data_IF_071574236068
#
_entry.id   IF_071574236068
#
_cell.length_a   1.000
_cell.length_b   1.000
_cell.length_c   1.000
_cell.angle_alpha   90.00
_cell.angle_beta   90.00
_cell.angle_gamma   90.00
#
_symmetry.space_group_name_H-M   'P 1'
#
loop_
_entity.id
_entity.type
_entity.pdbx_description
1 polymer ?
#
# COMPACT_ATOMS: atom_id res chain seq x y z
N UNK A 1 -1.11 -11.91 19.18
CA UNK A 1 -0.62 -13.30 18.71
C UNK A 1 -1.45 -13.81 17.83
N UNK A 2 -3.13 -13.40 17.95
CA UNK A 2 -3.70 -14.33 16.35
C UNK A 2 -2.99 -13.73 15.03
N UNK A 3 -3.04 -12.27 15.47
CA UNK A 3 -2.69 -11.57 13.85
C UNK A 3 -0.93 -12.34 13.17
N UNK A 4 0.02 -12.15 14.29
CA UNK A 4 1.26 -13.34 13.61
C UNK A 4 0.95 -14.42 13.68
N UNK A 5 0.19 -15.28 14.14
CA UNK A 5 0.21 -17.03 13.56
C UNK A 5 -0.88 -16.93 11.98
N UNK A 6 -1.70 -15.86 12.02
CA UNK A 6 -1.97 -15.63 10.75
C UNK A 6 -1.12 -15.15 9.12
N UNK A 7 -0.45 -14.25 9.68
CA UNK A 7 1.02 -14.16 8.89
C UNK A 7 2.09 -14.86 8.79
N UNK A 8 2.21 -15.64 9.83
CA UNK A 8 3.17 -16.59 9.59
C UNK A 8 2.18 -18.05 8.76
N UNK A 9 1.62 -18.18 8.69
CA UNK A 9 0.77 -19.04 7.85
C UNK A 9 0.77 -18.11 6.57
N UNK A 10 0.55 -17.49 6.44
CA UNK A 10 0.45 -16.41 4.76
C UNK A 10 2.24 -16.54 4.64
N UNK A 11 2.79 -16.60 5.25
CA UNK A 11 4.02 -16.23 4.74
C UNK A 11 4.50 -17.88 4.28
N UNK A 12 3.96 -18.78 5.42
CA UNK A 12 4.23 -20.52 4.95
C UNK A 12 3.59 -20.32 3.37
N UNK A 13 2.65 -20.38 3.45
CA UNK A 13 1.70 -20.98 2.09
C UNK A 13 2.26 -19.73 0.96
N UNK A 14 2.43 -18.61 1.15
CA UNK A 14 3.00 -17.48 0.20
C UNK A 14 4.41 -18.06 -0.81
N UNK A 15 5.59 -18.52 0.44
CA UNK A 15 6.76 -18.73 0.19
C UNK A 15 6.41 -20.53 -0.67
N UNK A 16 5.89 -21.40 0.02
CA UNK A 16 5.64 -22.68 -0.76
C UNK A 16 4.93 -22.60 -2.36
N UNK A 17 3.68 -21.47 -2.34
CA UNK A 17 3.43 -20.99 -3.65
C UNK A 17 4.30 -20.42 -4.88
N UNK A 18 5.38 -19.40 -4.01
CA UNK A 18 6.58 -18.94 -4.72
C UNK A 18 6.90 -19.93 -5.34
N UNK A 19 7.83 -20.73 -4.61
CA UNK A 19 8.92 -22.01 -4.81
C UNK A 19 8.07 -22.85 -5.89
N UNK A 20 6.42 -23.24 -6.33
CA UNK A 20 5.90 -23.96 -7.44
C UNK A 20 5.60 -23.50 -8.24
N UNK A 21 5.53 -22.05 -8.28
CA UNK A 21 4.81 -21.10 -9.39
C UNK A 21 5.48 -21.48 -10.58
N UNK A 22 4.81 -21.65 -11.79
CA UNK A 22 5.19 -21.95 -13.17
C UNK A 22 5.14 -20.48 -13.97
N UNK A 23 4.45 -19.55 -13.59
CA UNK A 23 4.30 -18.15 -13.79
C UNK A 23 5.17 -17.11 -13.02
N UNK A 24 6.46 -17.05 -13.47
CA UNK A 24 7.38 -15.99 -13.04
C UNK A 24 6.49 -14.45 -12.49
N UNK A 25 5.85 -13.95 -12.97
CA UNK A 25 4.66 -12.72 -12.27
C UNK A 25 4.11 -13.20 -11.05
N UNK A 26 3.41 -14.68 -11.01
CA UNK A 26 2.50 -15.40 -9.77
C UNK A 26 3.94 -15.47 -8.71
N UNK A 27 5.00 -16.08 -9.50
CA UNK A 27 5.76 -16.61 -8.37
C UNK A 27 6.80 -15.41 -7.46
N UNK A 28 6.79 -13.93 -8.19
CA UNK A 28 7.56 -12.71 -8.19
C UNK A 28 6.40 -11.98 -7.19
N UNK A 29 5.02 -12.23 -7.32
CA UNK A 29 3.99 -11.76 -6.52
C UNK A 29 4.13 -12.44 -4.94
N UNK A 30 4.25 -13.73 -4.96
CA UNK A 30 3.58 -14.47 -3.38
C UNK A 30 5.22 -14.69 -2.99
N UNK A 31 6.55 -14.51 -3.77
CA UNK A 31 7.52 -14.11 -3.02
C UNK A 31 7.67 -12.33 -2.16
N UNK A 32 6.79 -11.43 -2.99
CA UNK A 32 6.65 -10.17 -2.06
C UNK A 32 5.69 -10.25 -0.73
N UNK A 33 4.69 -11.16 -1.20
CA UNK A 33 3.48 -11.57 0.21
C UNK A 33 4.31 -12.26 1.41
N UNK A 34 5.30 -13.56 0.74
CA UNK A 34 6.03 -13.51 1.84
C UNK A 34 7.36 -13.06 2.58
N UNK A 35 7.63 -11.99 1.74
CA UNK A 35 8.37 -10.81 2.29
C UNK A 35 7.64 -9.85 3.30
N UNK A 36 6.36 -9.34 2.67
CA UNK A 36 5.94 -8.34 3.45
C UNK A 36 5.10 -9.34 5.00
N UNK A 37 4.96 -10.18 4.81
CA UNK A 37 4.13 -11.44 6.07
C UNK A 37 5.56 -11.55 6.96
N UNK A 38 6.95 -11.64 6.38
CA UNK A 38 8.06 -11.78 7.58
C UNK A 38 7.82 -10.60 8.47
N UNK A 39 8.27 -9.44 7.20
CA UNK A 39 8.09 -7.58 7.69
C UNK A 39 7.04 -7.31 8.63
N UNK A 40 6.07 -7.99 8.69
CA UNK A 40 4.83 -7.63 9.53
C UNK A 40 4.95 -8.32 10.83
N UNK A 41 5.46 -9.33 10.97
CA UNK A 41 5.70 -10.54 11.75
C UNK A 41 6.44 -9.53 12.69
N UNK A 42 7.77 -9.55 12.46
CA UNK A 42 9.05 -8.90 12.71
C UNK A 42 8.55 -7.78 13.73
N UNK A 43 7.73 -6.28 12.48
CA UNK A 43 7.20 -5.68 13.59
C UNK A 43 6.43 -5.37 14.53
N UNK A 44 5.38 -6.22 14.36
CA UNK A 44 4.21 -6.93 15.30
C UNK A 44 4.85 -7.45 16.92
N UNK A 45 6.20 -7.86 16.61
CA UNK A 45 6.52 -9.26 17.43
C UNK A 45 7.22 -7.73 18.15
N UNK A 46 8.75 -7.00 17.71
CA UNK A 46 9.00 -5.65 17.82
C UNK A 46 8.10 -4.91 19.10
N UNK A 47 7.30 -4.13 18.46
CA UNK A 47 6.13 -3.23 18.92
C UNK A 47 5.52 -3.94 19.97
N UNK A 48 5.14 -5.66 19.98
CA UNK A 48 4.96 -5.95 21.20
C UNK A 48 5.96 -6.00 22.28
N UNK A 49 7.03 -6.20 22.14
CA UNK A 49 7.71 -6.06 23.07
C UNK A 49 8.21 -5.21 23.97
N UNK A 50 8.34 -3.72 23.00
CA UNK A 50 8.73 -2.83 23.17
C UNK A 50 7.48 -1.87 23.67
N UNK A 51 6.22 -2.06 23.68
CA UNK A 51 5.13 -1.62 24.28
C UNK A 51 4.74 -1.37 25.66
N UNK A 52 4.37 -0.10 26.19
CA UNK A 52 3.60 -0.27 27.69
C UNK A 52 2.48 -1.28 27.97
N UNK A 53 2.15 -1.84 28.75
CA UNK A 53 0.95 -2.82 29.27
C UNK A 53 -0.19 -1.37 29.19
N UNK A 54 0.27 0.08 29.61
CA UNK A 54 -1.04 0.73 29.96
C UNK A 54 -1.69 0.83 28.46
N UNK A 55 -3.10 1.28 28.68
CA UNK A 55 -3.68 1.75 27.34
C UNK A 55 -3.32 3.56 27.43
N UNK A 56 -2.77 4.12 25.63
CA UNK A 56 -2.20 5.22 25.72
C UNK A 56 -3.81 6.18 26.47
N UNK A 57 -2.88 7.30 26.88
CA UNK A 57 -3.80 8.20 27.30
C UNK A 57 -4.89 8.64 26.96
N UNK A 58 -6.00 8.97 26.80
CA UNK A 58 -7.02 9.86 25.86
C UNK A 58 -6.47 11.37 25.62
N UNK A 59 -5.82 11.85 26.71
CA UNK A 59 -5.17 13.26 26.44
C UNK A 59 -4.10 13.56 27.05
N UNK A 60 -3.41 14.14 26.46
CA UNK A 60 -1.89 14.68 26.86
C UNK A 60 -1.78 16.18 27.12
N UNK A 61 -1.05 16.75 28.41
CA UNK A 61 -0.92 18.25 28.34
C UNK A 61 -2.48 18.81 28.11
N UNK A 62 -3.53 18.07 28.69
CA UNK A 62 -4.80 19.06 28.77
C UNK A 62 -5.46 18.69 27.04
N UNK A 63 -4.85 18.45 25.76
CA UNK A 63 -5.41 18.35 24.61
C UNK A 63 -5.44 16.53 24.27
N UNK A 64 -6.34 16.37 23.80
CA UNK A 64 -6.86 15.02 22.62
C UNK A 64 -5.57 14.50 22.13
N UNK A 65 -5.15 13.04 22.64
CA UNK A 65 -4.27 12.53 22.29
C UNK A 65 -4.86 11.49 20.90
N UNK A 66 -4.47 11.84 19.78
CA UNK A 66 -4.93 11.42 18.23
C UNK A 66 -3.91 10.59 17.92
N UNK A 67 -3.61 9.25 17.37
CA UNK A 67 -3.05 8.37 16.44
C UNK A 67 -2.99 9.26 15.00
N UNK A 68 -1.95 10.50 15.28
CA UNK A 68 -1.53 10.89 13.99
C UNK A 68 -0.41 10.43 13.39
N UNK A 69 0.34 9.01 13.79
CA UNK A 69 1.44 8.19 13.22
C UNK A 69 0.72 7.23 11.37
N UNK A 70 -0.01 6.83 11.78
CA UNK A 70 -1.16 6.52 10.39
C UNK A 70 -0.94 7.23 9.61
N UNK A 71 -1.95 8.59 10.06
CA UNK A 71 -2.16 9.56 9.10
C UNK A 71 -0.82 10.77 8.49
N UNK A 72 -0.31 10.84 9.20
CA UNK A 72 1.37 11.42 8.69
C UNK A 72 1.79 10.30 7.76
N UNK A 73 1.57 8.59 8.18
CA UNK A 73 2.34 8.37 6.78
C UNK A 73 1.56 8.23 5.52
N UNK A 74 0.22 8.11 5.75
CA UNK A 74 -1.16 8.49 4.92
C UNK A 74 -0.16 9.74 3.82
N UNK A 75 -0.62 10.42 4.77
CA UNK A 75 -0.45 11.70 3.77
C UNK A 75 0.58 12.08 2.94
N UNK A 76 2.09 11.97 3.19
CA UNK A 76 3.21 11.30 3.14
C UNK A 76 3.21 10.66 1.58
N UNK A 77 2.98 9.67 1.98
CA UNK A 77 2.45 8.08 1.13
C UNK A 77 1.74 8.84 -0.24
N UNK A 78 0.24 9.52 0.14
CA UNK A 78 -0.05 10.25 -0.74
C UNK A 78 0.12 11.15 -1.86
N UNK A 79 1.68 12.04 -1.16
CA UNK A 79 2.20 13.37 -1.84
C UNK A 79 2.96 12.58 -3.08
N UNK A 80 3.83 11.60 -2.30
CA UNK A 80 4.51 10.39 -2.81
C UNK A 80 3.76 10.31 -4.89
N UNK A 81 2.60 9.00 -4.29
CA UNK A 81 1.59 8.74 -5.28
C UNK A 81 1.67 9.57 -6.44
N UNK A 82 0.81 10.69 -5.65
CA UNK A 82 0.61 11.95 -6.68
C UNK A 82 2.04 12.07 -7.73
N UNK A 83 2.84 12.35 -7.20
CA UNK A 83 3.76 12.43 -7.76
C UNK A 83 4.12 11.93 -9.07
N UNK A 84 4.00 10.05 -8.38
CA UNK A 84 4.13 9.27 -9.50
C UNK A 84 3.23 9.06 -10.49
N UNK A 85 2.15 9.39 -10.19
CA UNK A 85 0.93 9.00 -10.66
C UNK A 85 0.81 10.01 -12.01
N UNK A 86 1.06 11.21 -11.56
CA UNK A 86 1.50 12.35 -12.32
C UNK A 86 2.39 12.70 -13.27
N UNK A 87 3.34 11.93 -12.61
CA UNK A 87 4.67 11.82 -13.78
C UNK A 87 4.44 10.53 -15.16
N UNK A 88 3.70 9.36 -14.59
CA UNK A 88 3.25 8.39 -15.51
C UNK A 88 2.34 9.26 -16.74
N UNK A 89 1.55 9.59 -15.86
CA UNK A 89 0.35 10.68 -16.60
C UNK A 89 0.72 11.09 -18.14
N UNK A 90 2.09 12.24 -17.28
CA UNK A 90 2.83 12.82 -18.47
C UNK A 90 3.53 12.01 -19.93
N UNK A 91 4.00 11.02 -19.25
CA UNK A 91 5.08 10.13 -19.87
C UNK A 91 4.27 9.62 -21.07
N UNK A 92 2.55 9.09 -20.76
CA UNK A 92 1.98 8.74 -21.59
C UNK A 92 1.14 9.57 -22.01
N UNK A 93 1.03 11.04 -21.61
CA UNK A 93 0.49 12.01 -22.76
C UNK A 93 1.32 12.17 -23.80
N UNK A 94 2.50 12.64 -23.52
CA UNK A 94 3.91 12.67 -24.74
C UNK A 94 4.10 11.19 -25.63
N UNK A 95 3.70 9.99 -25.19
CA UNK A 95 3.91 8.69 -26.03
C UNK A 95 3.00 8.84 -26.89
N UNK A 96 1.38 9.57 -26.31
CA UNK A 96 0.51 10.01 -27.49
C UNK A 96 1.00 10.49 -28.74
N UNK A 97 1.91 11.93 -28.19
CA UNK A 97 2.29 13.08 -29.14
C UNK A 97 3.55 12.64 -30.20
N UNK A 98 4.29 11.54 -29.29
CA UNK A 98 5.94 11.32 -29.58
C UNK A 98 5.71 9.30 -29.55
N UNK A 99 5.29 8.38 -30.61
CA UNK A 99 5.37 7.06 -30.47
C UNK A 99 6.29 6.51 -30.18
N UNK A 100 7.24 6.93 -30.29
CA UNK A 100 9.12 6.86 -30.53
C UNK A 100 9.40 6.47 -29.17
N UNK A 101 8.75 7.31 -27.93
CA UNK A 101 8.94 7.06 -26.37
C UNK A 101 8.16 6.04 -26.19
N UNK A 102 7.55 4.91 -26.53
CA UNK A 102 7.07 3.92 -25.89
C UNK A 102 8.50 2.86 -26.07
N UNK A 103 9.80 3.39 -26.46
CA UNK A 103 11.37 2.26 -26.49
C UNK A 103 11.23 0.94 -27.09
N UNK A 104 10.16 0.35 -27.51
CA UNK A 104 9.94 -0.71 -28.04
C UNK A 104 9.99 -1.94 -26.86
N UNK A 105 9.77 -1.50 -25.39
CA UNK A 105 10.27 -2.18 -24.24
C UNK A 105 8.72 -2.56 -23.88
N UNK A 106 7.94 -3.75 -23.43
CA UNK A 106 6.93 -4.01 -22.71
C UNK A 106 6.66 -3.40 -21.92
N UNK A 107 7.53 -3.01 -20.65
CA UNK A 107 7.16 -1.94 -19.58
C UNK A 107 6.74 -1.06 -19.67
N UNK A 108 7.45 -0.55 -20.95
CA UNK A 108 7.28 1.39 -21.05
C UNK A 108 6.04 1.65 -22.18
N UNK A 109 5.53 0.46 -22.96
CA UNK A 109 4.32 0.82 -23.55
C UNK A 109 3.03 1.15 -23.34
N UNK A 110 2.54 2.56 -23.69
CA UNK A 110 1.40 3.14 -23.82
C UNK A 110 0.33 2.30 -23.05
N UNK A 111 -0.03 0.92 -23.90
CA UNK A 111 -1.13 -0.21 -23.53
C UNK A 111 -1.04 -0.45 -22.03
N UNK A 112 0.15 -0.81 -21.23
CA UNK A 112 0.67 -1.31 -19.77
C UNK A 112 0.99 0.10 -18.89
N UNK A 113 0.98 1.33 -19.14
CA UNK A 113 1.82 2.67 -18.45
C UNK A 113 0.20 3.18 -18.23
N UNK A 114 -0.87 2.64 -19.27
CA UNK A 114 -1.99 3.40 -19.49
C UNK A 114 -3.22 3.30 -17.86
N UNK A 115 -3.08 1.69 -17.48
CA UNK A 115 -3.96 1.44 -16.46
C UNK A 115 -2.98 1.56 -15.10
N UNK A 116 -1.76 1.63 -15.38
CA UNK A 116 -0.55 2.12 -14.23
C UNK A 116 -0.84 3.03 -14.10
N UNK A 117 -0.73 4.37 -14.43
CA UNK A 117 -1.62 5.45 -14.40
C UNK A 117 -2.97 5.89 -13.87
N UNK A 118 -3.70 5.35 -14.13
CA UNK A 118 -4.76 5.30 -13.66
C UNK A 118 -5.17 4.71 -12.66
N UNK A 119 -4.66 3.34 -12.43
CA UNK A 119 -4.20 3.10 -10.90
C UNK A 119 -3.52 4.06 -9.96
N UNK A 120 -2.82 3.97 -10.31
CA UNK A 120 -1.73 5.07 -9.05
C UNK A 120 -2.26 6.36 -9.03
N UNK A 121 -3.05 6.66 -9.98
CA UNK A 121 -4.10 8.29 -9.68
C UNK A 121 -5.03 8.01 -8.81
N UNK A 122 -5.78 7.06 -8.75
CA UNK A 122 -7.23 6.81 -8.02
C UNK A 122 -6.58 6.69 -7.14
N UNK A 123 -6.15 5.36 -7.38
CA UNK A 123 -6.29 4.19 -5.72
C UNK A 123 -4.84 4.81 -4.98
N UNK A 124 -3.92 4.80 -5.57
CA UNK A 124 -2.48 5.09 -4.81
C UNK A 124 -2.52 6.64 -4.54
N UNK A 125 -3.14 7.85 -5.23
CA UNK A 125 -2.91 9.02 -4.86
C UNK A 125 -4.01 9.26 -4.15
N UNK A 126 -5.47 9.12 -4.34
CA UNK A 126 -6.56 9.36 -4.43
C UNK A 126 -7.11 8.73 -2.79
N UNK A 127 -6.56 7.40 -2.81
CA UNK A 127 -6.64 6.23 -1.26
C UNK A 127 -6.18 6.43 -0.38
N UNK A 128 -4.88 7.32 -0.81
CA UNK A 128 -4.01 7.52 0.43
C UNK A 128 -4.59 8.68 1.17
N UNK A 129 -5.22 9.92 0.14
CA UNK A 129 -5.93 11.08 0.29
C UNK A 129 -7.18 10.34 1.31
N UNK A 130 -7.68 9.50 0.89
CA UNK A 130 -9.08 9.54 1.27
C UNK A 130 -8.55 8.45 2.75
N UNK A 131 -7.74 7.93 2.76
CA UNK A 131 -7.44 7.01 4.31
C UNK A 131 -6.85 7.69 5.35
N UNK A 132 -6.33 9.08 4.64
CA UNK A 132 -5.33 10.28 5.67
C UNK A 132 -6.81 11.07 6.02
N UNK A 133 -7.51 11.49 5.21
CA UNK A 133 -8.83 12.42 6.17
C UNK A 133 -9.39 11.51 6.20
N UNK A 134 -10.00 10.19 6.39
CA UNK A 134 -10.78 9.53 6.83
C UNK A 134 -10.56 9.82 8.34
N UNK A 135 -9.17 8.60 8.61
CA UNK A 135 -8.69 8.70 9.82
C UNK A 135 -8.48 9.99 10.21
N UNK A 136 -7.53 11.25 9.88
CA UNK A 136 -7.82 12.48 10.90
C UNK A 136 -9.42 13.14 11.07
N UNK A 137 -10.00 13.36 10.24
CA UNK A 137 -11.49 13.52 10.55
C UNK A 137 -12.49 13.18 11.72
N UNK A 138 -12.49 11.90 11.21
CA UNK A 138 -13.61 10.69 12.53
C UNK A 138 -12.38 10.73 13.92
N UNK A 139 -11.15 10.69 14.18
CA UNK A 139 -10.55 11.14 15.18
C UNK A 139 -11.49 12.61 16.11
N UNK A 140 -11.40 13.60 14.96
CA UNK A 140 -11.61 15.06 15.72
C UNK A 140 -13.33 15.33 15.97
N UNK A 141 -14.21 14.51 15.10
CA UNK A 141 -15.38 14.39 15.08
C UNK A 141 -16.43 13.65 15.86
N UNK A 142 -15.52 12.79 16.05
CA UNK A 142 -15.66 11.90 17.59
C UNK A 142 -15.49 12.13 18.78
N UNK A 143 -14.38 13.38 18.84
CA UNK A 143 -13.55 13.44 19.94
C UNK A 143 -12.30 12.31 20.53
N UNK A 144 -12.29 11.45 20.16
CA UNK A 144 -11.46 9.96 20.14
C UNK A 144 -10.63 9.50 19.27
N UNK A 145 -9.24 9.20 20.25
CA UNK A 145 -8.51 8.24 19.53
C UNK A 145 -8.81 7.30 18.58
N UNK A 146 -8.28 6.50 17.28
CA UNK A 146 -8.37 5.75 16.66
C UNK A 146 -7.83 4.43 17.87
N UNK A 147 -9.57 3.05 17.28
CA UNK A 147 -9.03 1.92 18.23
C UNK A 147 -7.93 1.31 17.59
N UNK A 148 -7.56 0.77 18.45
CA UNK A 148 -6.00 0.00 18.50
C UNK A 148 -4.85 0.37 17.82
N UNK A 149 -3.62 -0.31 18.43
CA UNK A 149 -2.63 0.26 18.01
C UNK A 149 -1.82 -0.31 17.14
N UNK A 150 -2.41 -1.44 16.39
CA UNK A 150 -1.90 -1.98 15.43
C UNK A 150 -2.75 -1.95 13.76
N UNK A 151 -4.01 -1.61 13.95
CA UNK A 151 -5.25 -1.96 13.33
C UNK A 151 -5.04 -0.76 12.25
N UNK A 152 -4.71 0.75 12.72
CA UNK A 152 -4.31 1.77 11.59
C UNK A 152 -3.62 1.59 10.75
N UNK A 153 -2.28 1.41 11.25
CA UNK A 153 -1.07 1.15 10.83
C UNK A 153 -1.21 -0.63 9.84
N UNK A 154 -2.13 -1.63 10.01
CA UNK A 154 -2.68 -2.79 9.04
C UNK A 154 -2.99 -1.85 7.74
N UNK A 155 -4.20 -1.13 7.99
CA UNK A 155 -4.78 -0.82 6.61
C UNK A 155 -3.61 0.14 6.21
N UNK A 156 -3.28 1.33 6.77
CA UNK A 156 -2.28 2.21 5.65
C UNK A 156 -1.20 1.42 5.09
N UNK A 157 -0.34 0.29 5.52
CA UNK A 157 0.77 -0.28 5.40
C UNK A 157 0.35 -1.30 4.39
N UNK A 158 -0.52 -2.19 4.59
CA UNK A 158 -1.33 -3.10 3.66
C UNK A 158 -1.76 -2.46 2.44
N UNK A 159 -2.71 -1.45 2.34
CA UNK A 159 -2.67 -0.90 0.88
C UNK A 159 -1.85 -0.17 0.63
N UNK A 160 -0.58 0.27 1.02
CA UNK A 160 0.71 1.03 0.38
C UNK A 160 1.14 -0.81 -0.31
N UNK A 161 1.32 -1.75 0.32
CA UNK A 161 1.62 -3.33 -0.02
C UNK A 161 0.74 -2.90 -1.17
N UNK A 162 -0.34 -2.83 -1.72
CA UNK A 162 -1.52 -3.59 -2.53
C UNK A 162 -0.99 -2.98 -3.52
N UNK A 163 -1.23 -1.22 -3.78
CA UNK A 163 -0.49 -0.63 -4.49
C UNK A 163 0.55 -1.07 -5.21
N UNK A 164 2.05 -1.14 -4.42
CA UNK A 164 3.38 -1.95 -4.81
C UNK A 164 2.50 -3.25 -5.84
N UNK A 165 1.82 -4.16 -5.32
CA UNK A 165 1.57 -5.41 -6.01
C UNK A 165 0.73 -4.89 -7.17
N UNK A 166 -0.20 -4.25 -7.43
CA UNK A 166 -0.73 -3.82 -8.57
C UNK A 166 -0.05 -3.15 -9.65
N UNK A 167 0.69 -1.87 -8.81
CA UNK A 167 1.72 -1.03 -10.24
C UNK A 167 2.91 -2.49 -10.61
N UNK A 168 3.45 -2.88 -9.92
CA UNK A 168 4.51 -4.32 -10.38
C UNK A 168 3.42 -5.26 -11.16
N UNK A 169 2.20 -5.38 -11.03
CA UNK A 169 1.39 -6.39 -12.39
C UNK A 169 0.87 -6.11 -13.48
N UNK A 170 0.76 -4.10 -13.31
CA UNK A 170 0.34 -3.56 -14.65
C UNK A 170 1.88 -3.72 -15.65
N UNK A 171 2.85 -3.28 -15.02
CA UNK A 171 4.16 -3.52 -15.70
C UNK A 171 4.48 -4.66 -16.28
N UNK A 172 3.98 -6.02 -15.38
CA UNK A 172 3.89 -7.36 -15.85
C UNK A 172 3.22 -7.74 -17.11
N UNK A 173 2.37 -6.74 -17.47
CA UNK A 173 1.29 -7.09 -17.98
C UNK A 173 0.04 -8.03 -17.45
N UNK A 174 -0.27 -7.77 -15.99
CA UNK A 174 -1.24 -8.73 -15.44
C UNK A 174 -2.41 -7.72 -15.51
N UNK A 175 -3.47 -8.04 -15.91
CA UNK A 175 -4.67 -7.29 -15.76
C UNK A 175 -6.20 -7.94 -16.49
N UNK A 176 -6.75 -7.73 -15.66
CA UNK A 176 -8.16 -8.65 -16.20
C UNK A 176 -8.81 -7.64 -17.50
N UNK A 177 -7.92 -7.00 -17.89
CA UNK A 177 -8.98 -5.40 -19.24
C UNK A 177 -9.64 -5.04 -18.57
N UNK A 178 -10.36 -4.81 -17.79
CA UNK A 178 -11.22 -4.27 -17.30
C UNK A 178 -10.76 -2.79 -16.62
N UNK A 179 -11.66 -1.93 -16.95
CA UNK A 179 -11.17 -0.66 -16.32
C UNK A 179 -11.26 -0.41 -14.79
N UNK A 180 -10.36 -0.05 -14.07
CA UNK A 180 -10.35 0.39 -12.48
C UNK A 180 -10.82 -1.10 -11.72
N UNK A 181 -10.21 -2.20 -12.16
CA UNK A 181 -10.31 -3.38 -11.58
C UNK A 181 -9.11 -4.46 -12.03
#
# INVERSE_FOLDING_TARGET
>A
MGTVVALAALALLTLLISAKATDPGYAFHAALFTIASAAGIFFIINRYFDRPAELPPAEIDGKPNYNMGPVKFATIASVFWGVAGFLVGLIIALQLAYPALNFDLPWTNFGRLRPLHTSAVIFAFGGNVLIATSMYVVQRTCRIRMPGDIAPWFVVLGYNFFIVIAGTGYLLGITQSKEYA
#
